data_IF_541430247565
#
_entry.id   IF_541430247565
#
_cell.length_a   1.000
_cell.length_b   1.000
_cell.length_c   1.000
_cell.angle_alpha   90.00
_cell.angle_beta   90.00
_cell.angle_gamma   90.00
#
_symmetry.space_group_name_H-M   'P 1'
#
loop_
_entity.id
_entity.type
_entity.pdbx_description
1 polymer ?
#
# COMPACT_ATOMS: atom_id res chain seq x y z
N UNK A 1 -27.72 4.16 16.31
CA UNK A 1 -27.00 5.19 16.28
C UNK A 1 -25.67 4.51 16.00
N UNK A 2 -25.13 5.24 14.50
CA UNK A 2 -23.49 4.88 14.02
C UNK A 2 -22.78 4.88 15.17
N UNK A 3 -21.72 3.75 15.54
CA UNK A 3 -20.96 4.22 16.24
C UNK A 3 -19.66 4.93 15.95
N UNK A 4 -18.36 5.34 17.12
CA UNK A 4 -17.81 6.41 16.85
C UNK A 4 -16.65 6.03 14.90
N UNK A 5 -16.51 5.31 14.94
CA UNK A 5 -15.62 4.67 13.76
C UNK A 5 -16.54 4.94 12.45
N UNK A 6 -17.63 3.98 12.49
CA UNK A 6 -18.04 4.96 11.20
C UNK A 6 -19.09 6.44 11.38
N UNK A 7 -18.86 7.00 12.54
CA UNK A 7 -19.10 8.42 12.26
C UNK A 7 -17.91 8.95 11.48
N UNK A 8 -16.34 8.90 11.93
CA UNK A 8 -15.01 9.07 11.69
C UNK A 8 -15.51 8.90 9.96
N UNK A 9 -15.57 7.75 9.62
CA UNK A 9 -15.67 7.80 8.06
C UNK A 9 -16.48 7.97 7.41
N UNK A 10 -17.79 8.92 8.16
CA UNK A 10 -18.75 9.34 7.31
C UNK A 10 -18.30 10.54 7.58
N UNK A 11 -17.91 11.08 8.10
CA UNK A 11 -17.08 12.86 8.13
C UNK A 11 -16.14 12.94 7.80
N UNK A 12 -15.10 11.97 7.68
CA UNK A 12 -13.85 12.32 6.97
C UNK A 12 -13.46 11.68 4.96
N UNK A 13 -13.95 10.50 5.56
CA UNK A 13 -14.22 10.04 3.95
C UNK A 13 -15.13 10.66 3.26
N UNK A 14 -16.54 10.44 3.76
CA UNK A 14 -17.26 11.24 2.91
C UNK A 14 -16.93 12.69 2.82
N UNK A 15 -16.68 13.38 3.81
CA UNK A 15 -15.75 14.88 3.47
C UNK A 15 -14.53 14.95 2.13
N UNK A 16 -13.93 13.98 1.98
CA UNK A 16 -12.70 13.54 1.06
C UNK A 16 -14.02 13.22 -0.25
N UNK A 17 -14.79 12.54 -0.28
CA UNK A 17 -15.55 11.87 -1.68
C UNK A 17 -16.09 13.22 -1.91
N UNK A 18 -16.85 14.20 -1.29
CA UNK A 18 -17.38 15.52 -1.92
C UNK A 18 -16.77 16.55 -2.35
N UNK A 19 -15.39 16.41 -1.65
CA UNK A 19 -14.66 17.47 -2.01
C UNK A 19 -13.80 17.29 -3.51
N UNK A 20 -13.75 16.04 -4.03
CA UNK A 20 -13.15 15.32 -5.08
C UNK A 20 -14.37 15.22 -6.07
N UNK A 21 -15.78 15.43 -6.03
CA UNK A 21 -16.75 15.06 -6.70
C UNK A 21 -16.42 15.87 -7.74
N UNK A 22 -16.57 14.86 -9.21
CA UNK A 22 -16.75 15.49 -10.33
C UNK A 22 -15.29 15.34 -11.14
N UNK A 23 -14.24 15.38 -10.46
CA UNK A 23 -13.14 15.45 -10.66
C UNK A 23 -12.52 14.28 -11.70
N UNK A 24 -13.29 12.84 -11.65
CA UNK A 24 -13.19 11.97 -12.62
C UNK A 24 -14.16 12.00 -14.02
N UNK A 25 -14.90 12.98 -13.95
CA UNK A 25 -15.69 13.48 -15.18
C UNK A 25 -14.61 14.15 -16.12
N UNK A 26 -13.71 15.46 -14.91
CA UNK A 26 -13.30 16.41 -15.17
C UNK A 26 -11.59 15.55 -16.05
N UNK A 27 -11.47 14.56 -15.77
CA UNK A 27 -10.29 14.11 -16.41
C UNK A 27 -10.81 12.96 -17.44
N UNK A 28 -12.28 12.26 -17.40
CA UNK A 28 -12.59 11.49 -18.62
C UNK A 28 -12.43 12.44 -19.88
N UNK A 29 -12.99 14.01 -19.88
CA UNK A 29 -13.00 15.00 -21.05
C UNK A 29 -12.02 15.63 -21.29
N UNK A 30 -10.83 15.49 -20.36
CA UNK A 30 -9.79 15.57 -20.82
C UNK A 30 -9.11 14.67 -21.32
N UNK A 31 -9.39 13.69 -20.85
CA UNK A 31 -8.77 12.24 -21.66
C UNK A 31 -9.16 11.95 -23.11
N UNK A 32 -10.45 12.31 -23.05
CA UNK A 32 -11.33 12.17 -24.56
C UNK A 32 -10.81 13.12 -25.80
N UNK A 33 -10.28 14.62 -24.96
CA UNK A 33 -10.21 15.84 -25.93
C UNK A 33 -8.30 15.26 -26.67
N UNK A 34 -7.86 14.49 -25.46
CA UNK A 34 -6.56 13.62 -26.57
C UNK A 34 -6.46 12.92 -26.73
N UNK A 35 -7.58 12.02 -26.53
CA UNK A 35 -7.92 10.48 -27.43
C UNK A 35 -8.10 11.24 -28.80
N UNK A 36 -8.76 12.18 -29.28
CA UNK A 36 -9.56 12.73 -30.48
C UNK A 36 -8.17 12.95 -31.25
N UNK A 37 -7.41 14.05 -30.37
CA UNK A 37 -6.43 14.54 -31.58
C UNK A 37 -5.35 13.44 -31.89
N UNK A 38 -4.99 12.74 -30.60
CA UNK A 38 -3.92 11.56 -30.64
C UNK A 38 -4.67 10.23 -32.05
N UNK A 39 -5.85 10.35 -31.68
CA UNK A 39 -6.20 9.02 -32.90
C UNK A 39 -6.42 9.48 -34.20
N UNK A 40 -6.99 10.60 -34.50
CA UNK A 40 -6.58 11.74 -35.55
C UNK A 40 -5.30 11.79 -36.27
N UNK A 41 -4.10 12.09 -35.53
CA UNK A 41 -2.47 11.55 -35.66
C UNK A 41 -2.33 10.34 -36.03
N UNK A 42 -3.09 9.28 -35.32
CA UNK A 42 -2.73 7.90 -35.68
C UNK A 42 -3.29 7.40 -36.94
N UNK A 43 -4.71 7.84 -37.66
CA UNK A 43 -5.39 7.58 -38.78
C UNK A 43 -4.44 8.36 -40.08
N UNK A 44 -3.83 9.67 -39.54
CA UNK A 44 -3.29 10.38 -40.41
C UNK A 44 -1.76 9.22 -40.84
N UNK A 45 -1.21 9.37 -39.84
CA UNK A 45 -0.11 8.37 -40.16
C UNK A 45 -0.01 7.00 -40.93
N UNK A 46 -1.29 6.23 -40.76
CA UNK A 46 -1.35 5.32 -40.86
C UNK A 46 -1.93 5.21 -42.78
N UNK A 47 -2.85 6.33 -42.90
CA UNK A 47 -3.01 6.64 -44.30
C UNK A 47 -1.65 7.06 -44.92
N UNK A 48 -0.60 7.73 -44.73
CA UNK A 48 0.39 7.83 -45.30
C UNK A 48 1.01 6.54 -45.32
N UNK A 49 1.53 5.37 -44.60
CA UNK A 49 2.04 4.13 -44.97
C UNK A 49 1.01 3.25 -45.82
N UNK A 50 -0.41 3.35 -45.78
CA UNK A 50 -0.90 2.79 -47.10
C UNK A 50 -0.73 3.18 -48.45
N UNK A 51 -0.42 4.71 -48.42
CA UNK A 51 -0.03 5.48 -49.52
C UNK A 51 1.01 4.67 -50.09
N UNK A 52 2.05 4.89 -49.27
CA UNK A 52 3.43 4.26 -49.33
C UNK A 52 3.18 2.74 -49.63
N UNK A 53 2.61 2.24 -49.76
CA UNK A 53 2.72 1.14 -50.04
C UNK A 53 3.69 -0.25 -48.90
N UNK A 54 3.46 -0.06 -48.07
CA UNK A 54 4.19 -0.90 -47.02
C UNK A 54 3.67 -1.45 -46.35
N UNK A 55 2.37 -1.58 -46.27
CA UNK A 55 1.71 -2.51 -45.81
C UNK A 55 0.50 -3.54 -46.51
N UNK A 56 0.79 -4.46 -46.26
CA UNK A 56 0.06 -5.48 -47.05
C UNK A 56 -1.38 -5.80 -47.16
N UNK A 57 -1.95 -5.51 -45.87
CA UNK A 57 -3.34 -5.70 -45.50
C UNK A 57 -3.85 -3.96 -44.69
N UNK A 58 -3.85 -3.18 -45.11
CA UNK A 58 -3.71 -1.64 -44.57
C UNK A 58 -5.26 -1.41 -43.64
N UNK A 59 -6.55 -1.76 -44.66
CA UNK A 59 -7.55 -1.14 -44.27
C UNK A 59 -7.91 -2.40 -42.75
N UNK A 60 -7.64 -3.52 -42.83
CA UNK A 60 -8.27 -4.44 -42.01
C UNK A 60 -7.66 -4.11 -40.89
N UNK A 61 -6.37 -4.02 -40.26
CA UNK A 61 -5.66 -3.91 -39.32
C UNK A 61 -5.44 -2.70 -38.86
N UNK A 62 -5.71 -1.39 -39.75
CA UNK A 62 -6.45 -0.45 -38.87
C UNK A 62 -7.31 -0.22 -38.25
N UNK A 63 -8.66 -1.01 -39.05
CA UNK A 63 -10.25 -0.95 -38.76
C UNK A 63 -10.15 -1.85 -37.42
N UNK A 64 -9.06 -2.55 -37.05
CA UNK A 64 -9.25 -3.36 -36.00
C UNK A 64 -8.68 -2.59 -34.93
N UNK A 65 -7.22 -2.29 -35.06
CA UNK A 65 -6.70 -1.23 -33.83
C UNK A 65 -8.14 -0.07 -33.56
N UNK A 66 -8.24 0.57 -34.66
CA UNK A 66 -9.49 2.06 -34.67
C UNK A 66 -10.76 1.21 -33.18
N UNK A 67 -11.32 -0.27 -33.64
CA UNK A 67 -12.41 -0.62 -33.10
C UNK A 67 -11.70 -0.51 -31.83
N UNK A 68 -10.19 -1.27 -31.58
CA UNK A 68 -9.95 -1.85 -29.94
C UNK A 68 -9.85 -0.20 -29.14
N UNK A 69 -9.13 0.93 -30.04
CA UNK A 69 -8.92 2.05 -29.35
C UNK A 69 -10.60 2.93 -28.92
N UNK A 70 -11.85 2.13 -29.85
CA UNK A 70 -12.78 2.86 -29.67
C UNK A 70 -13.71 2.32 -28.38
N UNK A 71 -13.75 0.95 -28.20
CA UNK A 71 -14.08 -0.04 -26.72
C UNK A 71 -13.68 0.89 -25.46
N UNK A 72 -11.55 1.27 -25.83
CA UNK A 72 -10.81 1.22 -24.82
C UNK A 72 -11.72 2.97 -24.35
N UNK A 73 -11.84 3.93 -25.31
CA UNK A 73 -12.70 4.93 -25.22
C UNK A 73 -14.04 5.12 -24.75
N UNK A 74 -14.65 4.23 -25.10
CA UNK A 74 -16.03 4.10 -24.18
C UNK A 74 -15.96 3.90 -22.70
N UNK A 75 -15.61 3.05 -22.24
CA UNK A 75 -14.75 3.21 -20.67
C UNK A 75 -14.22 4.72 -20.29
N UNK A 76 -13.01 5.05 -21.17
CA UNK A 76 -13.25 6.43 -20.64
C UNK A 76 -14.13 7.33 -20.85
N UNK A 77 -14.55 7.64 -21.48
CA UNK A 77 -15.61 8.32 -22.01
C UNK A 77 -17.22 8.67 -20.87
N UNK A 78 -17.08 7.15 -20.08
CA UNK A 78 -17.98 6.53 -18.91
C UNK A 78 -19.41 6.60 -19.93
N UNK A 79 -19.18 6.16 -20.99
CA UNK A 79 -20.58 6.12 -21.60
C UNK A 79 -21.53 4.64 -21.46
N UNK A 80 -22.71 5.29 -21.36
CA UNK A 80 -23.34 4.28 -20.38
C UNK A 80 -22.78 3.66 -19.06
N UNK A 81 -22.05 4.37 -18.24
CA UNK A 81 -21.84 4.29 -16.89
C UNK A 81 -21.16 2.71 -17.00
N UNK A 82 -20.01 2.26 -18.07
CA UNK A 82 -19.18 1.45 -17.96
C UNK A 82 -17.85 1.90 -16.75
N UNK A 83 -17.58 3.49 -16.44
CA UNK A 83 -16.48 3.43 -15.52
C UNK A 83 -17.02 3.49 -14.36
N UNK A 84 -18.53 4.14 -13.92
CA UNK A 84 -19.02 3.36 -12.42
C UNK A 84 -18.63 1.94 -12.74
N UNK A 85 -19.73 1.03 -13.45
CA UNK A 85 -19.62 -0.06 -13.20
C UNK A 85 -18.63 -0.78 -12.78
N UNK A 86 -17.23 -0.07 -13.20
CA UNK A 86 -15.68 -0.49 -12.80
C UNK A 86 -15.57 0.11 -11.67
N UNK A 87 -15.56 1.03 -10.82
CA UNK A 87 -15.62 1.38 -10.11
C UNK A 87 -16.85 1.16 -8.43
N UNK A 88 -17.70 1.03 -8.94
CA UNK A 88 -18.90 -0.09 -8.17
C UNK A 88 -18.32 -1.75 -7.91
N UNK A 89 -17.91 -2.60 -9.23
CA UNK A 89 -17.08 -3.67 -8.96
C UNK A 89 -15.86 -4.02 -8.06
N UNK A 90 -15.41 -2.36 -8.45
CA UNK A 90 -13.89 -2.34 -7.32
C UNK A 90 -14.57 -2.30 -5.98
N UNK A 91 -15.61 -1.36 -5.90
CA UNK A 91 -16.17 -1.55 -4.57
C UNK A 91 -16.76 -2.62 -3.92
N UNK A 92 -17.51 -3.35 -4.10
CA UNK A 92 -18.30 -4.48 -4.46
C UNK A 92 -17.69 -5.61 -4.23
N UNK A 93 -16.06 -5.61 -4.59
CA UNK A 93 -14.94 -6.22 -4.53
C UNK A 93 -14.38 -6.33 -3.13
N UNK A 94 -14.14 -4.94 -2.58
CA UNK A 94 -13.61 -4.51 -1.42
C UNK A 94 -14.51 -4.95 -0.15
N UNK A 95 -16.08 -4.47 -0.18
CA UNK A 95 -17.02 -4.95 0.84
C UNK A 95 -17.23 -6.42 0.38
N UNK A 96 -17.23 -7.40 -0.42
CA UNK A 96 -17.04 -8.76 -0.69
C UNK A 96 -15.65 -9.65 0.55
N UNK A 97 -14.71 -8.77 0.43
CA UNK A 97 -13.58 -9.28 1.19
C UNK A 97 -13.04 -8.64 2.50
N UNK A 98 -14.47 -7.86 2.72
CA UNK A 98 -14.53 -7.54 4.07
C UNK A 98 -15.33 -8.22 4.50
N UNK A 99 -15.98 -9.38 3.86
CA UNK A 99 -17.32 -10.07 4.36
C UNK A 99 -18.73 -9.34 4.68
N UNK A 100 -18.88 -8.61 3.58
CA UNK A 100 -20.36 -7.99 4.06
C UNK A 100 -20.44 -7.03 4.73
N UNK A 101 -19.71 -7.12 6.17
CA UNK A 101 -19.43 -6.28 7.11
C UNK A 101 -18.06 -5.06 7.00
N UNK A 102 -18.64 -3.42 6.88
CA UNK A 102 -18.04 -2.44 6.58
C UNK A 102 -16.15 -2.16 7.75
N UNK A 103 -15.17 -2.17 7.15
CA UNK A 103 -14.02 -2.51 8.15
C UNK A 103 -14.57 -1.52 9.51
N UNK A 104 -14.87 -0.02 9.22
CA UNK A 104 -15.57 0.56 10.61
C UNK A 104 -16.64 0.21 11.50
N UNK A 105 -17.46 -0.70 10.99
CA UNK A 105 -18.50 -1.36 11.51
C UNK A 105 -17.27 -2.15 12.48
N UNK A 106 -16.68 -3.39 11.91
CA UNK A 106 -16.05 -4.01 12.89
C UNK A 106 -14.86 -3.20 13.90
N UNK A 107 -14.65 -2.12 13.57
CA UNK A 107 -13.94 -1.21 14.57
C UNK A 107 -15.09 -0.82 15.67
N UNK A 108 -15.92 -0.66 15.58
CA UNK A 108 -17.48 -0.26 16.04
C UNK A 108 -17.79 -1.31 17.06
N UNK A 109 -17.54 -2.76 16.42
CA UNK A 109 -17.91 -4.27 16.86
C UNK A 109 -16.83 -4.34 18.01
N UNK A 110 -15.49 -4.49 17.71
CA UNK A 110 -14.29 -4.39 18.57
C UNK A 110 -14.60 -3.66 19.71
N UNK A 111 -14.99 -2.27 19.84
CA UNK A 111 -14.80 -1.06 20.15
C UNK A 111 -15.66 -1.62 21.93
N UNK A 112 -17.15 -2.15 21.31
CA UNK A 112 -18.14 -2.71 21.81
C UNK A 112 -18.11 -3.99 22.78
N UNK A 113 -17.01 -4.88 22.14
CA UNK A 113 -16.45 -6.15 22.97
C UNK A 113 -15.72 -5.92 23.94
N UNK A 114 -15.07 -4.77 23.45
CA UNK A 114 -13.71 -4.83 24.64
C UNK A 114 -13.96 -3.65 26.00
N UNK A 115 -15.21 -3.24 25.61
CA UNK A 115 -16.08 -2.37 26.77
C UNK A 115 -16.60 -3.42 27.63
N UNK A 116 -17.31 -4.18 26.84
CA UNK A 116 -18.06 -5.03 27.80
C UNK A 116 -17.15 -5.86 28.76
N UNK A 117 -16.05 -6.42 27.46
CA UNK A 117 -14.92 -7.43 28.42
C UNK A 117 -14.08 -7.13 29.65
N UNK A 118 -14.07 -5.65 29.20
CA UNK A 118 -13.35 -4.59 30.31
C UNK A 118 -13.90 -4.71 31.97
N UNK A 119 -15.17 -4.36 31.61
CA UNK A 119 -16.49 -4.36 32.70
C UNK A 119 -16.64 -5.54 33.14
N UNK A 120 -16.80 -6.56 32.30
CA UNK A 120 -17.20 -8.14 33.07
C UNK A 120 -15.67 -8.52 33.67
N UNK A 121 -14.66 -8.04 33.39
CA UNK A 121 -13.32 -8.09 34.19
C UNK A 121 -13.62 -7.38 35.61
N UNK A 122 -13.56 -6.30 35.46
CA UNK A 122 -13.73 -5.19 36.44
C UNK A 122 -14.92 -5.64 37.54
N UNK A 123 -16.12 -6.25 37.42
CA UNK A 123 -17.29 -6.62 37.80
C UNK A 123 -17.06 -8.15 39.05
N UNK A 124 -16.23 -8.95 38.08
CA UNK A 124 -16.02 -10.36 39.00
C UNK A 124 -15.07 -10.24 40.28
N UNK A 125 -14.13 -9.08 40.25
CA UNK A 125 -13.35 -8.82 41.32
C UNK A 125 -14.11 -8.45 42.59
N UNK A 126 -13.73 -9.27 43.49
CA UNK A 126 -14.86 -9.49 44.82
C UNK A 126 -13.71 -8.42 46.07
N UNK A 127 -12.98 -8.17 46.10
CA UNK A 127 -11.98 -6.77 46.93
C UNK A 127 -13.23 -5.97 47.22
N UNK A 128 -13.43 -5.80 48.43
CA UNK A 128 -14.31 -5.13 49.15
C UNK A 128 -13.98 -3.42 49.38
N UNK A 129 -12.50 -3.19 49.67
CA UNK A 129 -11.82 -1.76 49.89
C UNK A 129 -11.62 -1.22 48.47
N UNK A 130 -10.55 -1.71 47.47
CA UNK A 130 -9.95 -1.69 46.60
C UNK A 130 -10.05 -2.81 45.43
N UNK A 131 -10.58 -2.77 44.44
CA UNK A 131 -10.80 -3.55 43.54
C UNK A 131 -10.04 -3.44 42.31
N UNK A 132 -8.35 -3.74 42.75
CA UNK A 132 -7.02 -3.47 42.32
C UNK A 132 -6.55 -4.53 41.22
N UNK A 133 -7.46 -5.76 41.20
CA UNK A 133 -7.00 -6.71 39.98
C UNK A 133 -7.83 -6.63 39.23
N UNK A 134 -8.88 -6.08 39.30
CA UNK A 134 -10.23 -5.56 38.30
C UNK A 134 -10.29 -4.60 37.63
N UNK A 135 -9.15 -3.27 38.53
CA UNK A 135 -8.87 -2.41 37.46
C UNK A 135 -7.66 -2.18 36.58
N UNK A 136 -6.70 -2.92 36.97
CA UNK A 136 -4.96 -3.44 36.42
C UNK A 136 -5.93 -4.73 35.06
N UNK A 137 -6.64 -5.25 35.00
CA UNK A 137 -7.49 -6.10 34.29
C UNK A 137 -7.85 -5.57 32.87
N UNK A 138 -8.85 -4.19 33.43
CA UNK A 138 -9.73 -3.82 32.74
C UNK A 138 -8.73 -3.01 32.03
N UNK A 139 -7.59 -2.41 32.71
CA UNK A 139 -6.41 -1.33 31.77
C UNK A 139 -5.77 -2.17 30.92
N UNK A 140 -5.50 -3.62 30.79
CA UNK A 140 -4.69 -4.02 30.40
C UNK A 140 -5.67 -4.49 28.56
N UNK A 141 -7.06 -4.59 29.00
CA UNK A 141 -7.60 -4.56 27.67
C UNK A 141 -7.85 -3.90 27.35
N UNK A 142 -7.72 -2.67 27.71
CA UNK A 142 -7.88 -1.48 26.88
C UNK A 142 -6.31 -1.28 26.20
N UNK A 143 -5.41 -1.09 26.95
CA UNK A 143 -4.20 -0.69 26.04
C UNK A 143 -4.08 -1.67 25.03
N UNK A 144 -4.57 -3.12 24.63
CA UNK A 144 -3.97 -3.53 23.78
C UNK A 144 -5.04 -3.20 22.33
N UNK A 145 -6.17 -3.59 22.94
CA UNK A 145 -7.45 -2.59 22.01
C UNK A 145 -7.39 -1.41 21.50
N UNK A 146 -6.96 -0.54 22.70
CA UNK A 146 -6.66 0.64 21.85
C UNK A 146 -5.59 1.16 20.82
N UNK A 147 -4.36 0.14 21.01
CA UNK A 147 -3.35 0.47 19.96
C UNK A 147 -3.94 -0.76 18.43
N UNK A 148 -4.21 -1.61 18.54
CA UNK A 148 -5.25 -2.09 17.75
C UNK A 148 -6.36 -1.29 17.30
N UNK A 149 -7.05 -0.77 17.49
CA UNK A 149 -7.78 0.27 16.84
C UNK A 149 -7.29 1.51 16.01
N UNK A 150 -6.55 2.04 16.60
CA UNK A 150 -5.78 3.07 16.27
C UNK A 150 -5.11 2.87 15.02
N UNK A 151 -4.10 1.52 15.26
CA UNK A 151 -3.12 1.48 14.43
C UNK A 151 -4.62 0.90 12.81
N UNK A 152 -5.47 0.15 12.98
CA UNK A 152 -6.45 -0.20 12.00
C UNK A 152 -6.91 1.23 11.56
N UNK A 153 -7.52 1.80 12.74
CA UNK A 153 -8.44 2.65 11.71
C UNK A 153 -7.73 3.63 10.73
N UNK A 154 -6.19 3.90 10.62
CA UNK A 154 -5.02 4.37 10.37
C UNK A 154 -4.79 3.82 9.07
N UNK A 155 -4.37 2.42 9.30
CA UNK A 155 -4.33 1.68 7.61
C UNK A 155 -5.47 1.39 6.89
N UNK A 156 -6.68 0.93 7.82
CA UNK A 156 -7.84 1.22 7.13
C UNK A 156 -8.23 2.71 6.16
N UNK A 157 -8.03 3.83 7.24
CA UNK A 157 -8.65 4.97 6.22
C UNK A 157 -7.42 5.21 4.97
N UNK A 158 -6.09 4.80 4.97
CA UNK A 158 -5.32 5.18 4.02
C UNK A 158 -5.66 4.10 2.55
N UNK A 159 -5.99 3.16 3.24
CA UNK A 159 -6.47 1.98 2.17
C UNK A 159 -7.42 2.73 1.26
N UNK A 160 -8.74 3.34 1.87
CA UNK A 160 -10.05 3.64 1.24
C UNK A 160 -9.68 4.93 0.55
N UNK A 161 -9.30 5.58 1.21
CA UNK A 161 -8.52 7.28 0.65
C UNK A 161 -7.54 6.70 -0.97
N UNK A 162 -6.88 5.56 -0.63
CA UNK A 162 -6.56 5.51 -1.91
C UNK A 162 -6.78 4.70 -3.15
N UNK A 163 -8.26 4.00 -2.69
CA UNK A 163 -9.05 3.35 -3.57
C UNK A 163 -10.29 4.67 -4.48
N UNK A 164 -10.27 5.78 -3.31
CA UNK A 164 -11.06 6.85 -3.86
C UNK A 164 -10.15 7.57 -4.76
N UNK A 165 -8.69 7.86 -4.62
CA UNK A 165 -7.75 8.46 -5.52
C UNK A 165 -7.85 7.47 -6.99
N UNK A 166 -7.91 6.59 -6.60
CA UNK A 166 -7.56 5.36 -7.89
C UNK A 166 -8.58 5.59 -8.69
N UNK A 167 -9.68 5.68 -8.17
CA UNK A 167 -10.98 5.60 -8.78
C UNK A 167 -11.16 7.09 -9.56
N UNK A 168 -10.96 8.11 -9.10
CA UNK A 168 -10.85 9.65 -9.55
C UNK A 168 -10.39 9.24 -10.89
N UNK A 169 -9.22 9.12 -10.64
CA UNK A 169 -7.79 8.81 -11.54
C UNK A 169 -8.21 7.54 -12.80
N UNK A 170 -8.86 6.86 -12.60
CA UNK A 170 -9.57 6.08 -13.63
C UNK A 170 -9.40 6.05 -15.05
N UNK A 171 -10.27 7.22 -15.46
CA UNK A 171 -9.94 7.62 -17.09
C UNK A 171 -9.12 8.04 -17.54
N UNK A 172 -7.84 7.92 -16.65
CA UNK A 172 -6.86 8.41 -17.11
C UNK A 172 -5.64 7.03 -17.64
N UNK A 173 -5.76 6.29 -16.73
CA UNK A 173 -5.23 5.24 -16.67
C UNK A 173 -5.69 3.99 -17.96
N UNK A 174 -7.36 4.12 -17.52
CA UNK A 174 -8.08 3.28 -18.88
C UNK A 174 -7.16 3.58 -19.81
N UNK A 175 -7.06 5.02 -20.17
CA UNK A 175 -6.42 5.81 -21.43
C UNK A 175 -4.94 4.94 -22.09
N UNK A 176 -4.46 5.00 -20.89
CA UNK A 176 -3.42 4.72 -21.03
C UNK A 176 -3.55 3.14 -21.84
N UNK A 177 -4.53 2.33 -21.59
CA UNK A 177 -4.40 0.81 -22.28
C UNK A 177 -4.10 0.49 -24.04
N UNK A 178 -4.32 2.10 -24.51
CA UNK A 178 -4.79 2.79 -26.06
C UNK A 178 -3.49 2.19 -26.57
N UNK A 179 -2.16 2.99 -25.56
CA UNK A 179 -1.45 2.64 -26.24
C UNK A 179 -0.11 1.96 -25.58
N UNK A 180 0.65 0.60 -26.59
CA UNK A 180 1.39 -0.67 -25.71
C UNK A 180 2.65 0.36 -25.01
N UNK A 181 2.95 1.35 -24.86
CA UNK A 181 4.37 1.91 -24.14
C UNK A 181 3.53 2.62 -22.88
N UNK A 182 2.27 2.90 -22.89
CA UNK A 182 1.81 3.14 -21.38
C UNK A 182 1.25 1.63 -21.14
N UNK A 183 1.06 1.09 -21.26
CA UNK A 183 0.19 -0.22 -20.71
C UNK A 183 1.09 -0.86 -19.46
N UNK A 184 1.97 0.03 -18.87
CA UNK A 184 3.16 -0.48 -17.57
C UNK A 184 2.48 0.09 -16.91
N UNK A 185 1.69 1.99 -16.75
CA UNK A 185 1.36 2.81 -16.28
C UNK A 185 -0.41 2.16 -15.21
N UNK A 186 -0.88 1.73 -16.55
CA UNK A 186 -2.59 1.31 -16.23
C UNK A 186 -1.98 -0.08 -15.33
N UNK A 187 -0.75 -1.23 -15.99
CA UNK A 187 -0.80 -2.10 -15.22
C UNK A 187 -0.29 -2.15 -13.63
N UNK A 188 0.85 -0.71 -13.22
CA UNK A 188 0.48 -0.29 -11.79
C UNK A 188 -0.33 0.35 -11.28
N UNK A 189 -1.42 1.25 -12.39
CA UNK A 189 -2.50 1.52 -11.30
C UNK A 189 -3.70 0.08 -10.98
N UNK A 190 -3.58 0.04 -11.83
CA UNK A 190 -4.44 -1.71 -11.51
C UNK A 190 -4.09 -2.67 -10.15
N UNK A 191 -2.73 -2.38 -10.50
CA UNK A 191 -1.83 -3.51 -8.99
C UNK A 191 -2.46 -2.56 -8.09
N UNK A 192 -2.20 -1.33 -7.62
CA UNK A 192 -2.64 -0.59 -6.53
C UNK A 192 -3.82 -0.55 -5.68
N UNK A 193 -4.74 -1.10 -6.71
CA UNK A 193 -5.88 -1.23 -6.28
C UNK A 193 -6.20 -2.58 -5.82
N UNK A 194 -5.60 -3.40 -6.38
CA UNK A 194 -5.76 -4.33 -5.28
C UNK A 194 -4.66 -4.50 -4.16
N UNK A 195 -4.11 -3.99 -4.10
CA UNK A 195 -2.96 -3.61 -2.86
C UNK A 195 -3.92 -3.29 -2.19
N UNK A 196 -4.29 -2.12 -2.24
CA UNK A 196 -5.41 -1.26 -1.27
C UNK A 196 -6.70 -2.49 -1.28
N UNK A 197 -7.56 -3.22 -1.52
CA UNK A 197 -8.44 -3.91 -1.11
C UNK A 197 -8.04 -5.42 -0.32
N UNK A 198 -6.98 -5.87 -1.05
CA UNK A 198 -5.92 -6.64 0.06
C UNK A 198 -5.87 -6.18 1.19
N UNK A 199 -5.16 -4.96 1.65
CA UNK A 199 -4.68 -4.31 2.42
C UNK A 199 -6.38 -4.56 3.88
N UNK A 200 -7.39 -4.35 3.28
CA UNK A 200 -8.53 -4.04 3.92
C UNK A 200 -9.38 -5.37 4.40
N UNK A 201 -9.02 -6.63 3.39
CA UNK A 201 -9.30 -7.85 3.78
C UNK A 201 -8.07 -8.55 4.67
N UNK A 202 -6.96 -8.09 4.58
CA UNK A 202 -6.37 -8.59 5.85
C UNK A 202 -6.46 -7.64 7.11
N UNK A 203 -6.54 -6.45 7.25
CA UNK A 203 -7.32 -5.97 8.05
C UNK A 203 -8.56 -6.64 8.80
N UNK A 204 -9.37 -6.88 8.10
CA UNK A 204 -10.68 -7.25 8.05
C UNK A 204 -10.66 -8.77 9.14
N UNK A 205 -10.07 -9.50 8.04
CA UNK A 205 -9.69 -10.79 9.05
C UNK A 205 -8.81 -10.73 10.45
N UNK A 206 -7.78 -9.64 10.47
CA UNK A 206 -7.21 -9.80 11.72
C UNK A 206 -8.31 -8.98 12.48
N UNK A 207 -9.06 -7.96 12.45
CA UNK A 207 -10.28 -7.60 13.31
C UNK A 207 -11.12 -8.74 13.99
N UNK A 208 -11.34 -9.72 12.65
CA UNK A 208 -12.25 -11.11 13.39
C UNK A 208 -11.92 -11.83 14.30
N UNK A 209 -10.32 -12.03 14.03
CA UNK A 209 -9.52 -13.55 15.05
C UNK A 209 -9.72 -12.61 15.88
N UNK A 210 -9.55 -11.08 16.62
CA UNK A 210 -9.42 -10.85 17.71
C UNK A 210 -10.86 -10.46 18.44
N UNK A 211 -12.12 -10.82 17.99
CA UNK A 211 -13.39 -9.86 18.61
C UNK A 211 -13.86 -11.47 18.61
N UNK A 212 -13.02 -12.72 17.83
CA UNK A 212 -13.31 -13.96 18.35
C UNK A 212 -12.91 -14.07 19.51
N UNK A 213 -11.72 -13.85 19.41
CA UNK A 213 -10.67 -14.09 20.65
C UNK A 213 -10.99 -13.53 22.04
N UNK A 214 -12.03 -11.91 21.50
CA UNK A 214 -12.66 -11.37 22.81
C UNK A 214 -13.45 -12.53 23.66
N UNK A 215 -14.58 -12.59 22.34
CA UNK A 215 -15.44 -13.18 22.76
C UNK A 215 -15.71 -14.84 23.51
N UNK A 216 -14.61 -15.25 23.24
CA UNK A 216 -14.15 -16.75 23.98
C UNK A 216 -13.30 -16.28 25.30
N UNK A 217 -12.99 -15.05 25.37
CA UNK A 217 -12.62 -15.16 26.54
C UNK A 217 -13.63 -14.42 27.20
N UNK A 218 -14.56 -13.68 26.88
CA UNK A 218 -16.03 -13.22 27.44
C UNK A 218 -16.52 -14.36 27.94
N UNK A 219 -16.47 -15.57 27.70
CA UNK A 219 -17.24 -17.06 27.94
C UNK A 219 -16.45 -17.67 29.15
N UNK A 220 -15.22 -17.87 28.66
CA UNK A 220 -14.25 -18.20 30.35
C UNK A 220 -14.50 -17.50 31.16
N UNK A 221 -14.38 -15.90 31.26
CA UNK A 221 -14.42 -15.24 32.48
C UNK A 221 -16.04 -15.66 32.94
N UNK A 222 -16.92 -15.79 32.29
CA UNK A 222 -18.42 -15.85 32.76
C UNK A 222 -18.48 -17.17 33.90
N UNK A 223 -17.92 -18.14 33.06
CA UNK A 223 -18.18 -19.52 33.56
C UNK A 223 -16.70 -20.10 34.67
N UNK A 224 -16.29 -19.54 34.67
CA UNK A 224 -14.83 -19.53 35.73
C UNK A 224 -14.66 -18.08 36.56
N UNK A 225 -15.91 -17.78 37.28
CA UNK A 225 -15.97 -16.42 38.01
C UNK A 225 -14.97 -16.67 39.93
N UNK A 226 -14.84 -17.49 39.99
CA UNK A 226 -14.45 -17.87 40.68
C UNK A 226 -13.15 -18.08 41.07
N UNK A 227 -11.90 -18.74 40.26
CA UNK A 227 -11.29 -19.55 39.83
C UNK A 227 -10.06 -18.89 38.77
N UNK A 228 -10.02 -18.19 38.05
CA UNK A 228 -9.89 -17.49 37.01
C UNK A 228 -9.17 -16.27 37.25
N UNK A 229 -7.86 -16.31 36.93
CA UNK A 229 -6.88 -15.12 37.29
C UNK A 229 -7.16 -14.00 36.31
N UNK A 230 -8.26 -13.11 36.83
CA UNK A 230 -8.51 -12.17 36.08
C UNK A 230 -7.81 -11.00 35.16
N UNK A 231 -6.21 -11.09 35.83
CA UNK A 231 -5.00 -10.34 35.56
C UNK A 231 -4.55 -10.26 34.44
N UNK A 232 -4.43 -12.49 34.49
CA UNK A 232 -4.36 -13.22 33.16
C UNK A 232 -4.91 -12.98 31.90
N UNK A 233 -6.35 -12.76 32.22
CA UNK A 233 -7.11 -12.66 30.96
C UNK A 233 -7.19 -11.59 30.22
N UNK A 234 -6.90 -10.12 31.23
CA UNK A 234 -6.37 -9.17 31.08
C UNK A 234 -5.37 -9.03 30.03
N UNK A 235 -4.55 -9.53 30.44
CA UNK A 235 -3.00 -9.21 30.06
C UNK A 235 -3.15 -10.20 28.39
N UNK A 236 -3.28 -11.58 28.33
CA UNK A 236 -4.05 -12.12 27.01
C UNK A 236 -4.55 -11.81 25.89
N UNK A 237 -5.53 -10.53 26.63
CA UNK A 237 -6.43 -9.89 25.15
C UNK A 237 -5.38 -8.51 24.81
N UNK A 238 -4.27 -8.17 25.88
CA UNK A 238 -3.36 -7.34 25.84
C UNK A 238 -2.52 -7.64 24.82
N UNK A 239 -1.92 -8.68 24.91
CA UNK A 239 -1.03 -9.46 23.77
C UNK A 239 -1.63 -9.72 22.46
N UNK A 240 -2.87 -10.76 22.46
CA UNK A 240 -3.43 -10.58 21.21
C UNK A 240 -3.98 -9.26 20.45
N UNK A 241 -4.24 -8.53 21.34
CA UNK A 241 -4.21 -7.28 20.31
C UNK A 241 -3.30 -6.34 20.23
N UNK A 242 -2.15 -6.58 20.85
CA UNK A 242 -1.00 -5.76 20.25
C UNK A 242 -0.22 -6.77 18.78
N UNK A 243 -0.68 -7.89 19.40
CA UNK A 243 0.27 -8.75 17.87
C UNK A 243 -0.70 -9.13 16.32
N UNK A 244 -1.91 -8.59 17.34
CA UNK A 244 -2.80 -8.52 16.03
C UNK A 244 -2.56 -6.96 15.48
N UNK A 245 -2.44 -6.30 15.87
CA UNK A 245 -2.14 -4.54 15.70
C UNK A 245 -0.91 -4.75 14.50
N UNK A 246 0.19 -5.35 14.83
CA UNK A 246 1.63 -5.59 14.06
C UNK A 246 0.97 -6.29 12.81
N UNK A 247 0.21 -7.11 12.55
CA UNK A 247 -0.59 -8.05 12.04
C UNK A 247 -1.07 -7.11 10.49
N UNK A 248 -1.90 -6.19 11.19
CA UNK A 248 -2.52 -4.98 10.34
C UNK A 248 -1.66 -4.14 10.04
N UNK A 249 -0.75 -3.48 10.92
CA UNK A 249 0.44 -2.89 10.08
C UNK A 249 1.25 -3.63 9.04
N UNK A 250 1.56 -4.68 8.88
CA UNK A 250 2.16 -5.09 7.81
C UNK A 250 1.41 -5.56 6.65
N UNK A 251 -0.05 -5.86 6.69
CA UNK A 251 -0.89 -6.29 6.07
C UNK A 251 -0.65 -5.43 4.65
N UNK A 252 -0.81 -3.60 4.70
CA UNK A 252 -0.23 -3.33 3.78
C UNK A 252 0.95 -3.28 2.78
N UNK A 253 1.81 -3.82 3.09
CA UNK A 253 3.11 -4.17 2.69
C UNK A 253 3.34 -5.48 2.15
N UNK A 254 2.43 -6.64 2.63
CA UNK A 254 1.78 -7.77 2.27
C UNK A 254 1.43 -8.09 1.32
N UNK A 255 0.21 -7.14 1.33
CA UNK A 255 -1.15 -6.29 0.01
C UNK A 255 -0.35 -6.31 -1.32
N UNK A 256 0.64 -4.68 -0.93
CA UNK A 256 1.87 -4.61 -2.22
C UNK A 256 2.32 -5.48 -3.05
N UNK A 257 3.10 -6.26 -1.85
CA UNK A 257 3.73 -7.28 -2.69
C UNK A 257 2.96 -8.37 -3.53
N UNK A 258 2.07 -8.83 -2.86
CA UNK A 258 1.30 -9.80 -3.29
C UNK A 258 0.50 -9.18 -4.46
N UNK A 259 -0.14 -7.74 -4.86
CA UNK A 259 -0.75 -7.36 -5.69
C UNK A 259 0.05 -7.36 -6.70
N UNK A 260 1.63 -7.65 -6.46
CA UNK A 260 3.00 -6.96 -7.73
C UNK A 260 3.20 -5.63 -7.67
N UNK A 261 2.95 -4.62 -6.82
CA UNK A 261 2.91 -3.22 -7.02
C UNK A 261 4.49 -2.77 -6.32
N UNK A 262 5.44 -4.10 -6.54
CA UNK A 262 6.63 -3.63 -6.32
C UNK A 262 7.57 -3.45 -6.94
N UNK A 263 7.29 -2.07 -7.59
CA UNK A 263 8.22 -1.13 -8.14
C UNK A 263 7.48 0.31 -7.80
N UNK A 264 7.78 0.88 -7.54
CA UNK A 264 7.35 2.47 -7.32
C UNK A 264 7.14 3.27 -6.44
N UNK A 265 5.45 3.34 -5.93
CA UNK A 265 4.53 3.98 -5.32
C UNK A 265 4.01 3.95 -4.14
N UNK A 266 3.92 3.10 -3.78
CA UNK A 266 3.39 3.13 -2.22
C UNK A 266 3.56 3.68 -0.72
N UNK A 267 5.24 3.98 -0.98
CA UNK A 267 5.84 4.14 0.28
C UNK A 267 6.14 6.05 0.57
N UNK A 268 6.15 6.73 -0.19
CA UNK A 268 6.73 7.59 -0.53
C UNK A 268 5.26 8.79 -0.09
N UNK A 269 4.13 8.77 -0.26
CA UNK A 269 3.25 9.22 0.57
C UNK A 269 2.74 8.04 2.06
N UNK A 270 3.43 7.44 2.48
CA UNK A 270 2.93 7.36 3.93
C UNK A 270 4.34 7.57 4.95
N UNK A 271 5.31 7.50 4.20
CA UNK A 271 6.66 7.90 4.85
C UNK A 271 6.60 9.31 4.92
N UNK A 272 5.37 10.32 4.35
CA UNK A 272 6.09 12.18 4.19
C UNK A 272 4.84 12.07 5.91
N UNK A 273 3.73 11.03 6.03
CA UNK A 273 2.98 11.09 7.49
C UNK A 273 3.05 10.88 8.49
N UNK A 274 4.87 10.47 8.79
CA UNK A 274 5.73 9.90 10.07
C UNK A 274 5.32 8.79 10.73
N UNK A 275 4.26 8.45 9.94
CA UNK A 275 4.01 7.19 11.32
C UNK A 275 4.77 5.65 11.67
N UNK A 276 5.31 6.19 10.27
CA UNK A 276 6.81 4.26 10.54
C UNK A 276 8.06 4.68 10.88
N UNK A 277 8.15 5.49 11.74
CA UNK A 277 9.31 5.92 12.91
C UNK A 277 8.72 5.67 14.18
N UNK A 278 7.57 6.08 14.26
CA UNK A 278 7.05 5.59 15.97
C UNK A 278 6.32 4.80 15.84
N UNK A 279 5.80 3.30 15.29
CA UNK A 279 5.46 1.74 15.59
C UNK A 279 6.78 1.11 15.87
N UNK A 280 8.04 1.25 15.48
CA UNK A 280 9.50 0.89 15.31
C UNK A 280 10.48 1.35 16.88
N UNK A 281 9.80 2.88 17.39
CA UNK A 281 10.69 3.11 18.08
C UNK A 281 10.01 3.02 19.37
N UNK A 282 9.30 2.53 20.24
CA UNK A 282 9.04 2.13 21.23
C UNK A 282 8.92 1.10 21.72
N UNK A 283 9.90 -0.15 21.03
CA UNK A 283 9.90 -1.36 21.54
C UNK A 283 11.13 -2.14 22.36
N UNK A 284 11.71 -1.09 23.13
CA UNK A 284 12.81 -1.26 23.76
C UNK A 284 12.73 -2.40 24.63
N UNK A 285 12.45 -3.39 25.44
CA UNK A 285 12.73 -4.19 26.00
C UNK A 285 13.23 -5.80 25.86
N UNK A 286 14.61 -6.38 25.28
CA UNK A 286 15.16 -7.45 25.43
C UNK A 286 16.58 -6.81 24.86
N UNK A 287 17.64 -6.86 26.42
CA UNK A 287 18.68 -6.61 25.98
C UNK A 287 19.95 -7.92 24.64
N UNK A 288 20.59 -7.00 24.12
CA UNK A 288 21.81 -8.20 23.36
C UNK A 288 22.19 -7.00 22.32
N UNK A 289 21.20 -7.02 21.29
CA UNK A 289 21.14 -6.31 19.73
C UNK A 289 21.74 -5.83 19.51
N UNK A 290 21.57 -4.74 20.44
CA UNK A 290 21.33 -3.04 19.86
C UNK A 290 22.57 -2.55 19.41
N UNK A 291 23.90 -3.45 20.10
CA UNK A 291 24.87 -2.40 19.61
C UNK A 291 25.41 -2.21 18.09
N UNK A 292 25.36 -3.18 17.18
CA UNK A 292 25.30 -3.40 16.15
C UNK A 292 25.08 -2.33 15.28
N UNK A 293 23.21 -2.53 15.39
CA UNK A 293 22.04 -2.02 14.98
C UNK A 293 22.72 -0.03 15.46
N UNK A 294 22.69 0.42 16.51
CA UNK A 294 23.10 1.84 16.86
C UNK A 294 24.08 2.21 16.29
N UNK A 295 25.34 1.34 15.63
CA UNK A 295 26.30 1.88 15.30
C UNK A 295 26.31 1.95 14.05
N UNK A 296 25.53 1.03 13.23
CA UNK A 296 25.45 1.44 11.47
C UNK A 296 24.44 2.29 11.05
N UNK A 297 23.45 2.45 12.31
CA UNK A 297 22.48 4.16 12.49
C UNK A 297 23.09 5.40 12.41
N UNK A 298 24.04 5.27 13.29
CA UNK A 298 24.37 6.34 14.00
C UNK A 298 25.89 6.39 12.35
N UNK A 299 26.33 5.93 12.22
CA UNK A 299 27.07 5.80 11.25
C UNK A 299 26.52 6.28 9.46
N UNK A 300 25.43 6.06 9.49
CA UNK A 300 24.91 6.71 8.06
C UNK A 300 23.87 8.05 8.42
N UNK A 301 23.52 8.20 9.93
CA UNK A 301 22.95 9.58 10.07
C UNK A 301 24.30 10.90 10.00
N UNK A 302 25.29 10.28 10.66
CA UNK A 302 26.52 10.95 10.32
C UNK A 302 26.97 11.16 9.20
N UNK A 303 26.96 10.63 8.33
CA UNK A 303 27.48 10.50 6.45
C UNK A 303 26.69 11.48 6.03
N UNK A 304 25.24 11.34 6.35
CA UNK A 304 24.15 12.16 6.08
C UNK A 304 24.30 13.93 6.33
N UNK A 305 24.55 14.03 7.34
CA UNK A 305 25.03 14.98 8.26
C UNK A 305 26.11 16.05 7.63
N UNK A 306 27.50 14.97 7.28
CA UNK A 306 28.67 15.06 6.84
C UNK A 306 28.59 15.67 5.34
N UNK A 307 27.68 15.00 4.57
CA UNK A 307 27.13 15.22 3.27
C UNK A 307 26.47 16.46 3.17
N UNK A 308 25.78 17.26 3.52
CA UNK A 308 24.82 18.49 4.23
C UNK A 308 25.71 19.67 4.80
N UNK A 309 26.79 19.04 5.16
CA UNK A 309 27.53 20.69 5.89
C UNK A 309 28.35 20.83 5.18
N UNK A 310 28.17 21.58 3.69
CA UNK A 310 28.90 22.64 3.37
C UNK A 310 28.30 23.45 1.98
N UNK A 311 27.10 23.55 1.16
CA UNK A 311 26.55 23.93 0.34
C UNK A 311 25.01 24.82 0.06
N UNK A 312 25.26 26.10 0.32
CA UNK A 312 23.63 26.65 0.10
C UNK A 312 22.84 26.25 -1.39
N UNK A 313 21.33 26.11 -0.67
CA UNK A 313 21.01 24.88 -1.28
C UNK A 313 20.10 26.69 -2.63
N UNK A 314 19.81 25.61 -3.58
CA UNK A 314 18.96 26.43 -5.19
C UNK A 314 17.98 25.31 -4.87
N UNK A 315 16.73 25.85 -5.65
CA UNK A 315 15.53 24.90 -5.60
C UNK A 315 15.70 24.28 -7.19
N UNK A 316 15.37 23.28 -7.52
CA UNK A 316 14.77 22.82 -8.18
C UNK A 316 15.39 22.15 -9.43
N UNK A 317 16.53 21.08 -9.03
CA UNK A 317 16.96 20.37 -9.88
C UNK A 317 17.63 18.84 -9.71
N UNK A 318 18.12 18.68 -8.21
CA UNK A 318 18.88 17.68 -8.20
C UNK A 318 18.23 15.77 -8.31
N UNK A 319 17.24 15.71 -8.77
CA UNK A 319 17.45 14.58 -9.59
C UNK A 319 17.65 13.96 -10.94
N UNK A 320 18.20 14.82 -11.33
CA UNK A 320 18.92 14.73 -13.00
C UNK A 320 19.86 14.84 -12.98
N UNK A 321 20.98 15.39 -12.03
CA UNK A 321 22.23 15.69 -11.73
C UNK A 321 22.53 14.34 -10.89
N UNK A 322 22.46 13.34 -10.00
CA UNK A 322 22.59 12.02 -9.47
C UNK A 322 22.59 11.06 -10.43
N UNK A 323 21.19 11.06 -11.01
CA UNK A 323 21.13 9.91 -12.22
C UNK A 323 21.95 9.69 -13.29
N UNK A 324 22.82 10.87 -13.67
CA UNK A 324 23.66 11.30 -14.74
C UNK A 324 25.22 11.05 -14.51
N UNK A 325 25.50 11.36 -13.14
CA UNK A 325 26.79 10.90 -12.25
C UNK A 325 26.39 9.33 -11.93
N UNK A 326 25.94 8.75 -11.58
CA UNK A 326 25.26 7.11 -11.07
C UNK A 326 25.43 6.30 -13.04
N UNK A 327 25.43 6.93 -13.80
CA UNK A 327 25.13 6.17 -15.11
C UNK A 327 26.78 6.24 -15.80
N UNK A 328 27.16 7.60 -15.47
CA UNK A 328 28.77 7.61 -16.01
C UNK A 328 29.42 6.79 -15.16
N UNK A 329 29.26 6.66 -13.81
CA UNK A 329 29.99 5.94 -12.98
C UNK A 329 29.82 4.62 -13.09
N UNK A 330 28.61 3.70 -13.84
CA UNK A 330 28.41 2.45 -13.95
C UNK A 330 28.86 2.26 -14.94
N UNK A 331 29.07 3.06 -16.22
CA UNK A 331 29.67 3.30 -17.59
C UNK A 331 31.06 3.18 -17.71
N UNK A 332 32.27 3.46 -16.53
CA UNK A 332 33.50 3.44 -16.54
C UNK A 332 33.48 1.98 -15.39
N UNK A 333 32.71 1.59 -14.34
CA UNK A 333 32.95 0.33 -13.95
C UNK A 333 32.85 -0.50 -15.32
N UNK A 334 31.95 -0.85 -16.17
CA UNK A 334 31.79 -1.65 -16.99
C UNK A 334 33.10 -1.43 -17.97
N UNK A 335 33.23 -0.71 -18.52
CA UNK A 335 35.01 -0.48 -18.92
C UNK A 335 36.10 -1.22 -18.62
N UNK A 336 36.22 -0.93 -17.35
CA UNK A 336 37.06 -1.48 -16.52
C UNK A 336 37.11 -2.44 -16.23
N UNK A 337 35.74 -3.39 -16.31
CA UNK A 337 35.43 -5.06 -16.28
C UNK A 337 35.90 -5.97 -17.21
N UNK A 338 35.32 -4.89 -18.16
CA UNK A 338 35.65 -5.51 -20.07
C UNK A 338 37.05 -5.50 -20.12
N UNK A 339 37.93 -4.59 -19.95
CA UNK A 339 39.36 -4.44 -19.93
C UNK A 339 39.94 -5.18 -19.35
N UNK A 340 39.67 -5.86 -17.73
CA UNK A 340 39.95 -6.81 -16.95
C UNK A 340 39.98 -7.92 -17.75
N UNK A 341 38.75 -8.26 -18.09
CA UNK A 341 38.35 -9.33 -19.04
C UNK A 341 39.16 -9.40 -20.23
N UNK A 342 39.52 -8.37 -20.63
CA UNK A 342 40.72 -8.78 -22.11
C UNK A 342 42.04 -8.92 -21.47
N UNK A 343 42.31 -8.79 -20.98
CA UNK A 343 43.92 -8.85 -20.24
C UNK A 343 43.87 -10.47 -20.07
N UNK A 344 42.82 -10.98 -18.99
CA UNK A 344 42.46 -12.43 -18.65
C UNK A 344 42.62 -13.36 -19.60
N UNK A 345 42.47 -13.07 -20.92
CA UNK A 345 41.88 -13.86 -21.90
C UNK A 345 43.35 -13.84 -22.77
N UNK A 346 43.69 -12.67 -22.86
CA UNK A 346 45.32 -12.77 -23.46
C UNK A 346 45.89 -13.11 -22.49
N UNK A 347 45.73 -13.20 -21.58
CA UNK A 347 46.80 -14.16 -20.40
C UNK A 347 46.66 -16.01 -21.15
N UNK A 348 45.23 -16.16 -20.65
CA UNK A 348 45.25 -17.56 -21.05
C UNK A 348 45.61 -17.61 -22.09
N UNK A 349 45.45 -17.25 -23.33
CA UNK A 349 45.88 -17.79 -24.67
C UNK A 349 47.68 -17.65 -24.71
N UNK A 350 48.33 -16.90 -24.01
CA UNK A 350 49.43 -16.71 -23.90
C UNK A 350 50.29 -17.92 -22.86
N UNK A 351 49.35 -18.27 -22.06
CA UNK A 351 49.44 -19.88 -21.64
C UNK A 351 49.06 -20.56 -22.30
N UNK A 352 48.23 -20.65 -23.05
CA UNK A 352 47.97 -22.08 -24.23
C UNK A 352 48.87 -22.28 -25.08
N UNK A 353 49.98 -20.88 -25.35
CA UNK A 353 51.11 -20.94 -27.13
C UNK A 353 52.34 -21.95 -25.73
N UNK A 354 52.23 -21.00 -25.02
CA UNK A 354 53.87 -21.56 -23.93
C UNK A 354 53.72 -23.57 -23.91
N UNK A 355 52.24 -23.76 -23.39
CA UNK A 355 52.47 -25.15 -22.81
C UNK A 355 52.20 -25.97 -24.25
N UNK A 356 52.08 -25.44 -25.49
CA UNK A 356 52.08 -25.57 -26.78
C UNK A 356 53.19 -26.04 -27.87
N UNK A 357 54.32 -25.79 -26.85
CA UNK A 357 55.85 -25.64 -27.25
C UNK A 357 56.78 -26.31 -26.03
N UNK A 358 56.47 -27.08 -25.15
CA UNK A 358 57.44 -27.95 -24.50
C UNK A 358 56.11 -28.95 -24.46
#
# INVERSE_FOLDING_TARGET
MAGIFSSVEKNLIGGITNATSGLMMSYSSMMMGLAAASVTIYIMWRGYQTLAGKLSTPMEDTMWDIMRMAIILSFVANISGYLDGVIDAINGLKEGFSGGENIWQMLDNLWKSARVLGKTLHDMDNSTYVKDEGWTAQFYVWLGIFILMLITAFVSMIAEVMILLLSITAPIFIFCLIYGFLRPMFNNWLQNFFAAILTILFSALSLRIVINFLTSRMAEATAQAGKANIVELGAQVCLAGFCAAIMVYISAKVAAALAGASATVSMQGLAAIGIGAAAFGAGKLAGGAVKETRRSARDNIQGWKDANAGKPGKPGGESGYNAAKARKYAIEQMIARNEARRQAQSRESALKKFNSQA
#
